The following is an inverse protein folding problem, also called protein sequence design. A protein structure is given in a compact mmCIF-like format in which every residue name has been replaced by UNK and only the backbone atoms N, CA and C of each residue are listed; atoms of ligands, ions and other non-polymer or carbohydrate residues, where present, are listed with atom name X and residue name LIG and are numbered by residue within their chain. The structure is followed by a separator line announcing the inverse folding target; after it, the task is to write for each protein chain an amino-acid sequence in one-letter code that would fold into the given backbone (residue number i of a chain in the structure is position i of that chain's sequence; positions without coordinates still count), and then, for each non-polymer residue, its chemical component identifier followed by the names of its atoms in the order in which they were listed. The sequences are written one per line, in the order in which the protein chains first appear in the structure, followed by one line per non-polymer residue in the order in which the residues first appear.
data_IF_630652749801
#
_entry.id   IF_630652749801
#
_cell.length_a   1.000
_cell.length_b   1.000
_cell.length_c   1.000
_cell.angle_alpha   90.00
_cell.angle_beta   90.00
_cell.angle_gamma   90.00
#
_symmetry.space_group_name_H-M   'P 1'
#
loop_
_entity.id
_entity.type
_entity.pdbx_description
1 polymer ?
#
# COMPACT_ATOMS: atom_id res chain seq x y z
N UNK A 1 53.07 -39.45 -1.34
CA UNK A 1 52.05 -38.20 -0.30
C UNK A 1 51.71 -38.53 0.78
N UNK A 2 52.42 -38.15 1.82
CA UNK A 2 52.37 -38.19 3.45
C UNK A 2 50.58 -38.56 3.33
N UNK A 3 50.20 -39.17 4.22
CA UNK A 3 48.66 -39.49 4.51
C UNK A 3 48.07 -38.07 5.58
N UNK A 4 48.76 -37.30 6.11
CA UNK A 4 47.95 -36.41 6.83
C UNK A 4 47.70 -35.32 5.84
N UNK A 5 48.78 -35.42 4.47
CA UNK A 5 48.42 -34.23 3.58
C UNK A 5 46.99 -34.50 3.13
N UNK A 6 46.84 -35.73 2.54
CA UNK A 6 45.50 -35.93 1.60
C UNK A 6 44.42 -35.65 2.74
N UNK A 7 44.16 -35.81 4.46
CA UNK A 7 43.33 -35.93 4.95
C UNK A 7 43.41 -34.39 4.99
N UNK A 8 44.28 -33.46 4.94
CA UNK A 8 43.66 -32.19 5.33
C UNK A 8 43.37 -31.69 3.83
N UNK A 9 44.20 -31.85 3.08
CA UNK A 9 43.34 -31.77 1.28
C UNK A 9 41.52 -31.92 1.46
N UNK A 10 41.31 -33.24 2.02
CA UNK A 10 40.02 -33.51 1.98
C UNK A 10 39.23 -32.79 2.55
N UNK A 11 39.75 -32.35 4.38
CA UNK A 11 38.95 -31.59 4.99
C UNK A 11 38.54 -30.50 4.50
N UNK A 12 39.63 -29.70 3.59
CA UNK A 12 39.69 -28.48 3.08
C UNK A 12 38.57 -28.49 1.97
N UNK A 13 38.36 -29.66 0.89
CA UNK A 13 37.20 -29.38 0.03
C UNK A 13 36.18 -29.53 0.79
N UNK A 14 35.59 -30.27 2.03
CA UNK A 14 34.75 -30.28 2.50
C UNK A 14 34.13 -28.91 3.29
N UNK A 15 35.07 -28.82 3.75
CA UNK A 15 34.57 -26.66 4.57
C UNK A 15 33.77 -25.76 3.06
N UNK A 16 35.10 -25.97 1.89
CA UNK A 16 34.08 -25.22 0.30
C UNK A 16 33.49 -25.64 -0.08
N UNK A 17 32.87 -26.99 0.10
CA UNK A 17 31.44 -27.67 -0.52
C UNK A 17 30.64 -27.22 0.77
N UNK A 18 30.81 -27.30 2.38
CA UNK A 18 29.60 -26.70 2.65
C UNK A 18 29.62 -24.71 2.62
N UNK A 19 30.57 -24.83 2.57
CA UNK A 19 30.79 -23.02 2.42
C UNK A 19 30.08 -22.40 1.12
N UNK A 20 30.27 -23.54 -0.09
CA UNK A 20 29.49 -22.61 -1.44
C UNK A 20 27.90 -23.15 -1.29
N UNK A 21 27.88 -24.72 -0.03
CA UNK A 21 25.82 -24.85 -0.40
C UNK A 21 25.58 -23.67 0.71
N UNK A 22 26.17 -23.20 1.63
CA UNK A 22 25.62 -22.50 2.62
C UNK A 22 25.33 -21.23 1.53
N UNK A 23 26.40 -20.97 0.94
CA UNK A 23 26.28 -19.46 -0.19
C UNK A 23 24.98 -19.54 -0.74
N UNK A 24 24.82 -20.49 -1.53
CA UNK A 24 23.39 -20.81 -2.61
C UNK A 24 22.49 -20.84 -2.07
N UNK A 25 22.27 -21.28 -0.72
CA UNK A 25 20.94 -21.32 0.32
C UNK A 25 20.11 -20.25 0.83
N UNK A 26 21.47 -19.19 1.55
CA UNK A 26 21.52 -17.95 1.34
C UNK A 26 21.45 -17.27 0.77
N UNK A 27 21.87 -17.15 -0.95
CA UNK A 27 21.30 -16.21 -1.74
C UNK A 27 20.04 -16.71 -2.31
N UNK A 28 19.38 -16.45 -1.12
CA UNK A 28 17.36 -16.34 -1.20
C UNK A 28 17.51 -15.48 -2.73
N UNK A 29 16.94 -15.70 -3.66
CA UNK A 29 16.69 -15.55 -5.03
C UNK A 29 15.57 -14.07 -4.70
N UNK A 30 16.41 -12.96 -4.63
CA UNK A 30 15.04 -11.66 -4.96
C UNK A 30 14.79 -11.48 -6.00
N UNK A 31 13.46 -12.47 -6.25
CA UNK A 31 12.59 -12.37 -7.55
C UNK A 31 12.17 -11.44 -7.56
N UNK A 32 13.28 -9.68 -7.98
CA UNK A 32 13.45 -8.82 -8.07
C UNK A 32 12.87 -8.80 -9.67
N UNK A 33 11.47 -7.49 -10.37
CA UNK A 33 11.27 -7.41 -11.26
C UNK A 33 10.88 -5.83 -11.39
N UNK A 34 10.48 -5.51 -12.80
CA UNK A 34 10.49 -4.47 -13.44
C UNK A 34 9.40 -4.23 -14.16
N UNK A 35 8.51 -3.42 -13.12
CA UNK A 35 6.88 -3.13 -14.24
C UNK A 35 6.98 -1.85 -14.57
N UNK A 36 6.03 -1.74 -15.89
CA UNK A 36 6.24 -0.57 -16.28
C UNK A 36 4.97 0.00 -16.07
N UNK A 37 5.04 1.20 -15.32
CA UNK A 37 3.62 1.64 -14.65
C UNK A 37 3.39 2.91 -16.06
N UNK A 38 2.20 3.50 -15.89
CA UNK A 38 1.87 4.89 -16.22
C UNK A 38 2.66 5.84 -16.53
N UNK A 39 3.85 6.15 -15.33
CA UNK A 39 4.42 7.29 -15.00
C UNK A 39 5.71 6.87 -15.60
N UNK A 40 6.48 5.32 -16.04
CA UNK A 40 8.15 4.95 -16.26
C UNK A 40 7.71 3.56 -15.50
N UNK A 41 8.91 3.00 -15.21
CA UNK A 41 9.28 1.75 -15.17
C UNK A 41 9.94 1.69 -13.29
N UNK A 42 8.94 0.79 -13.06
CA UNK A 42 9.27 0.77 -11.27
C UNK A 42 10.59 -0.38 -11.10
N UNK A 43 11.02 -0.62 -10.40
CA UNK A 43 11.92 -2.07 -9.69
C UNK A 43 11.43 -1.94 -8.72
N UNK A 44 10.95 -3.17 -8.74
CA UNK A 44 10.40 -3.92 -7.09
C UNK A 44 11.35 -4.76 -6.96
N UNK A 45 11.59 -5.02 -5.69
CA UNK A 45 12.19 -6.07 -4.63
C UNK A 45 11.06 -6.78 -4.02
N UNK A 46 11.44 -8.19 -3.34
CA UNK A 46 9.99 -8.81 -3.30
C UNK A 46 10.85 -9.61 -1.57
N UNK A 47 10.23 -8.83 -0.81
CA UNK A 47 10.73 -9.09 0.81
C UNK A 47 9.67 -10.57 1.49
N UNK A 48 9.64 -11.54 1.91
CA UNK A 48 8.83 -12.56 2.60
C UNK A 48 9.10 -11.93 4.17
N UNK A 49 8.23 -11.69 5.15
CA UNK A 49 7.76 -11.70 6.07
C UNK A 49 7.03 -13.10 6.78
N UNK A 50 7.58 -13.80 7.17
CA UNK A 50 6.67 -15.27 7.70
C UNK A 50 6.44 -16.19 6.34
N UNK A 51 4.93 -15.95 6.45
CA UNK A 51 4.19 -16.61 5.28
C UNK A 51 3.67 -15.73 3.99
N UNK A 52 3.80 -14.64 4.50
CA UNK A 52 3.11 -13.12 3.67
C UNK A 52 4.41 -12.52 2.78
N UNK A 53 4.14 -12.52 1.48
CA UNK A 53 4.73 -12.16 0.66
C UNK A 53 4.78 -10.64 0.49
N UNK A 54 5.74 -9.74 0.36
CA UNK A 54 5.38 -8.30 -0.02
C UNK A 54 5.97 -7.81 -1.15
N UNK A 55 5.54 -6.97 -1.96
CA UNK A 55 6.16 -6.59 -3.41
C UNK A 55 6.45 -4.76 -2.92
N UNK A 56 7.86 -4.57 -2.86
CA UNK A 56 7.90 -3.13 -2.20
C UNK A 56 8.73 -2.30 -3.92
N UNK A 57 7.92 -1.46 -4.19
CA UNK A 57 8.13 -0.69 -5.31
C UNK A 57 9.34 0.34 -4.92
N UNK A 58 10.40 0.39 -5.75
CA UNK A 58 11.66 1.76 -5.31
C UNK A 58 10.90 3.18 -6.42
N UNK A 59 10.49 4.26 -5.03
CA UNK A 59 9.74 5.08 -6.39
C UNK A 59 11.04 6.44 -5.84
N UNK A 60 11.06 7.01 -6.93
CA UNK A 60 12.19 8.27 -6.59
C UNK A 60 10.98 9.46 -7.06
N UNK A 61 11.09 10.34 -5.82
CA UNK A 61 10.27 11.84 -6.17
C UNK A 61 11.27 12.51 -5.73
N UNK A 62 11.39 13.77 -6.47
CA UNK A 62 12.91 14.96 -5.72
C UNK A 62 14.42 14.85 -5.44
N UNK A 63 14.61 13.69 -5.64
CA UNK A 63 15.94 12.51 -5.75
C UNK A 63 15.93 11.50 -4.23
N UNK A 64 14.86 11.72 -4.08
CA UNK A 64 14.46 10.86 -2.50
C UNK A 64 13.85 9.57 -2.75
N UNK A 65 14.29 8.77 -2.28
CA UNK A 65 14.08 6.87 -2.59
C UNK A 65 12.82 6.96 -1.60
N UNK A 66 11.56 6.27 -2.10
CA UNK A 66 10.69 5.33 -0.86
C UNK A 66 10.39 4.14 -1.65
N UNK A 67 9.80 3.64 -0.20
CA UNK A 67 9.74 2.07 -0.56
C UNK A 67 8.53 1.95 0.29
N UNK A 68 7.29 1.08 -0.75
CA UNK A 68 6.66 0.91 0.51
C UNK A 68 6.22 -0.66 0.14
N UNK A 69 5.05 -1.07 1.31
CA UNK A 69 5.28 -2.72 0.93
C UNK A 69 3.39 -2.80 1.20
N UNK A 70 3.20 -3.62 -0.66
CA UNK A 70 2.09 -4.25 -0.85
C UNK A 70 1.94 -5.99 -0.66
N UNK A 71 0.72 -5.97 -0.65
CA UNK A 71 0.67 -7.83 -0.71
C UNK A 71 0.35 -8.19 -2.21
N UNK A 72 -0.68 -7.62 -3.22
CA UNK A 72 -0.64 -7.77 -4.07
C UNK A 72 0.71 -6.80 -5.48
N UNK A 73 0.80 -7.32 -6.46
CA UNK A 73 1.56 -7.29 -7.64
C UNK A 73 0.87 -6.22 -8.39
N UNK A 74 1.31 -5.05 -8.80
CA UNK A 74 0.60 -4.51 -9.99
C UNK A 74 0.34 -5.36 -11.14
N UNK A 75 0.45 -5.96 -11.65
CA UNK A 75 -0.28 -6.73 -12.90
C UNK A 75 -1.75 -7.72 -12.30
N UNK A 76 -1.89 -7.77 -10.79
CA UNK A 76 -2.71 -8.65 -10.36
C UNK A 76 -4.17 -7.52 -10.13
N UNK A 77 -3.77 -6.29 -9.90
CA UNK A 77 -4.29 -5.23 -10.11
C UNK A 77 -5.56 -4.61 -10.72
N UNK A 78 -4.38 -4.25 -12.40
CA UNK A 78 -4.76 -4.23 -13.83
C UNK A 78 -6.02 -4.05 -13.98
N UNK A 79 -6.69 -5.10 -13.98
CA UNK A 79 -8.20 -5.34 -14.06
C UNK A 79 -9.15 -4.71 -13.40
N UNK A 80 -8.70 -4.05 -12.38
CA UNK A 80 -9.29 -3.14 -11.05
C UNK A 80 -9.91 -2.17 -11.78
N UNK A 81 -11.42 -1.52 -11.70
CA UNK A 81 -11.79 -0.72 -12.41
C UNK A 81 -11.19 0.55 -11.19
N UNK A 82 -10.81 1.66 -11.86
CA UNK A 82 -10.03 2.91 -11.24
C UNK A 82 -10.78 4.02 -12.12
N UNK A 83 -11.40 5.09 -11.31
CA UNK A 83 -12.04 6.47 -12.13
C UNK A 83 -10.91 7.14 -12.47
N UNK A 84 -10.57 7.61 -13.75
CA UNK A 84 -9.75 8.34 -14.14
C UNK A 84 -9.73 9.65 -13.52
N UNK A 85 -8.74 10.33 -13.81
CA UNK A 85 -8.49 11.64 -12.49
C UNK A 85 -8.89 11.62 -11.25
N UNK A 86 -9.30 10.73 -10.53
CA UNK A 86 -9.41 10.70 -9.26
C UNK A 86 -8.32 11.20 -8.33
N UNK A 87 -7.12 11.36 -8.78
CA UNK A 87 -6.03 12.03 -7.76
C UNK A 87 -6.35 13.34 -8.10
N UNK A 88 -7.27 13.85 -8.84
CA UNK A 88 -7.76 15.46 -8.72
C UNK A 88 -8.28 16.11 -7.73
N UNK A 89 -9.20 14.91 -6.97
CA UNK A 89 -9.52 15.16 -5.77
C UNK A 89 -8.96 15.51 -4.77
N UNK A 90 -7.33 15.01 -4.92
CA UNK A 90 -6.25 15.50 -3.88
C UNK A 90 -5.42 16.79 -4.12
N UNK A 91 -5.60 16.70 -5.59
CA UNK A 91 -4.74 18.21 -5.89
C UNK A 91 -5.47 19.62 -5.92
N UNK A 92 -6.23 19.47 -5.21
CA UNK A 92 -7.64 20.68 -4.93
C UNK A 92 -6.67 22.50 -5.08
N UNK A 93 -6.80 23.31 -5.84
CA UNK A 93 -6.27 24.74 -5.61
C UNK A 93 -6.20 24.82 -3.94
N UNK A 94 -4.98 25.43 -3.23
CA UNK A 94 -5.02 25.78 -2.11
C UNK A 94 -4.58 24.42 -0.96
N UNK A 95 -3.93 23.22 -1.83
CA UNK A 95 -4.28 22.17 -1.10
C UNK A 95 -5.15 21.49 -0.20
N UNK A 96 -5.03 20.18 0.08
CA UNK A 96 -5.93 19.49 1.35
C UNK A 96 -4.66 20.02 2.78
N UNK A 97 -5.45 20.69 3.60
CA UNK A 97 -5.11 20.72 5.26
C UNK A 97 -4.77 19.48 5.81
N UNK A 98 -6.02 18.44 5.50
CA UNK A 98 -6.15 17.47 6.30
C UNK A 98 -7.20 16.42 5.26
N UNK A 99 -6.40 14.88 5.48
CA UNK A 99 -7.57 13.79 5.06
C UNK A 99 -7.71 13.22 5.93
N UNK A 100 -8.99 12.23 5.46
CA UNK A 100 -9.52 11.90 6.63
C UNK A 100 -9.91 9.89 5.89
N UNK A 101 -9.33 8.82 6.38
CA UNK A 101 -9.68 7.56 6.03
C UNK A 101 -10.32 6.99 6.59
N UNK A 102 -11.29 6.93 6.05
CA UNK A 102 -12.95 6.95 7.08
C UNK A 102 -13.61 5.45 6.32
N UNK A 103 -14.24 4.79 7.51
CA UNK A 103 -15.00 3.57 7.27
C UNK A 103 -16.17 3.37 8.02
N UNK A 104 -16.38 2.40 7.21
CA UNK A 104 -17.93 1.73 8.14
C UNK A 104 -17.81 1.54 9.56
N UNK A 105 -18.62 1.57 10.45
CA UNK A 105 -18.48 1.08 12.00
C UNK A 105 -18.13 -0.08 11.99
N UNK A 106 -18.87 -1.28 10.94
CA UNK A 106 -19.21 -2.04 11.37
C UNK A 106 -18.07 -3.24 10.16
N UNK A 107 -17.08 -2.36 9.59
CA UNK A 107 -16.19 -2.70 8.68
C UNK A 107 -14.85 -3.20 9.26
N UNK A 108 -14.76 -3.32 10.68
CA UNK A 108 -13.41 -3.74 11.41
C UNK A 108 -13.99 -5.08 11.37
N UNK A 109 -15.27 -5.48 12.00
CA UNK A 109 -15.90 -6.83 12.67
C UNK A 109 -15.78 -7.91 11.13
N UNK A 110 -16.64 -7.16 10.20
CA UNK A 110 -16.70 -7.87 8.93
C UNK A 110 -15.12 -8.06 8.27
N UNK A 111 -14.24 -7.58 8.26
CA UNK A 111 -12.88 -7.74 7.58
C UNK A 111 -11.72 -8.14 8.74
N UNK A 112 -11.62 -8.72 10.21
CA UNK A 112 -11.20 -9.21 10.97
C UNK A 112 -9.91 -8.21 11.00
N UNK A 113 -9.89 -6.87 11.30
CA UNK A 113 -8.95 -6.39 11.37
C UNK A 113 -7.60 -6.15 9.88
N UNK A 114 -8.43 -6.54 8.49
CA UNK A 114 -7.50 -6.65 7.73
C UNK A 114 -7.88 -4.46 7.17
N UNK A 115 -7.85 -4.33 7.79
CA UNK A 115 -8.86 -2.97 7.37
C UNK A 115 -7.06 -1.79 7.27
N UNK A 116 -6.20 -1.98 8.25
CA UNK A 116 -4.64 -1.89 8.39
C UNK A 116 -3.79 -2.36 7.18
N UNK A 117 -4.20 -3.07 6.49
CA UNK A 117 -3.44 -3.82 5.60
C UNK A 117 -4.31 -3.02 4.75
N UNK A 118 -5.01 -2.38 4.34
CA UNK A 118 -5.69 -1.20 3.01
C UNK A 118 -5.43 0.32 3.48
N UNK A 119 -4.98 0.42 4.94
CA UNK A 119 -4.96 2.08 5.24
C UNK A 119 -3.71 2.30 4.99
N UNK A 120 -2.88 1.28 5.33
CA UNK A 120 -1.19 2.16 6.43
C UNK A 120 -0.35 2.52 4.76
N UNK A 121 -0.72 1.43 3.69
CA UNK A 121 0.28 2.11 2.41
C UNK A 121 -0.57 3.60 1.76
N UNK A 122 -1.69 3.39 2.17
CA UNK A 122 -2.05 5.22 1.74
C UNK A 122 -1.95 6.01 2.50
N UNK A 123 -2.09 5.54 3.83
CA UNK A 123 -1.48 6.94 5.26
C UNK A 123 0.15 6.96 5.27
N UNK A 124 0.79 6.44 4.92
CA UNK A 124 2.21 6.22 4.44
C UNK A 124 2.23 7.44 3.67
N UNK A 125 1.72 7.19 2.06
CA UNK A 125 1.64 7.96 0.96
C UNK A 125 1.81 9.26 1.34
N UNK A 126 0.46 9.25 1.50
CA UNK A 126 -0.13 10.67 1.55
C UNK A 126 -0.17 11.28 2.58
N UNK A 127 0.64 10.83 3.76
CA UNK A 127 1.01 11.24 5.35
C UNK A 127 2.50 12.47 5.11
N UNK A 128 2.01 12.99 6.54
CA UNK A 128 3.48 14.12 6.68
C UNK A 128 4.64 13.59 7.32
N UNK A 129 4.37 12.12 7.20
CA UNK A 129 5.79 11.29 8.16
C UNK A 129 6.80 11.16 7.19
N UNK A 130 7.89 10.80 7.11
CA UNK A 130 9.33 11.43 6.42
C UNK A 130 9.37 9.98 5.35
N UNK A 131 8.44 8.91 5.13
CA UNK A 131 7.74 8.07 4.02
C UNK A 131 6.58 8.62 3.44
N UNK A 132 6.33 10.11 3.98
CA UNK A 132 4.70 10.46 2.89
C UNK A 132 5.38 11.15 1.36
N UNK A 133 4.55 10.98 0.36
CA UNK A 133 4.88 12.02 -0.43
C UNK A 133 4.29 13.08 -0.77
N UNK A 134 2.57 13.10 -0.50
CA UNK A 134 1.86 14.11 -0.39
C UNK A 134 1.98 14.78 0.52
N UNK A 135 2.33 14.87 1.78
CA UNK A 135 2.83 15.99 3.04
C UNK A 135 1.37 16.34 3.18
N UNK A 136 -0.07 15.67 3.37
CA UNK A 136 -1.21 16.09 3.80
C UNK A 136 -1.33 15.28 5.57
N UNK A 137 -2.11 15.94 6.16
CA UNK A 137 -2.41 15.41 7.46
C UNK A 137 -3.27 14.43 7.36
N UNK A 138 -3.30 12.96 7.26
CA UNK A 138 -3.91 12.01 7.29
C UNK A 138 -4.88 11.45 8.50
N UNK A 139 -5.78 11.75 9.00
CA UNK A 139 -6.57 10.82 10.10
C UNK A 139 -7.49 9.46 9.92
N UNK A 140 -7.72 8.79 11.11
CA UNK A 140 -8.58 7.77 10.50
C UNK A 140 -9.65 8.10 10.98
N UNK A 141 -11.28 8.39 10.71
CA UNK A 141 -12.39 8.51 11.26
C UNK A 141 -13.73 7.00 10.99
N UNK A 142 -14.62 7.39 11.50
CA UNK A 142 -16.08 6.61 11.58
C UNK A 142 -16.68 6.60 10.15
N UNK A 143 -17.68 6.65 9.79
CA UNK A 143 -18.96 7.08 8.95
C UNK A 143 -20.22 7.28 10.03
N UNK A 144 -19.99 7.07 11.25
CA UNK A 144 -20.86 7.13 12.01
C UNK A 144 -20.49 7.33 13.47
N UNK A 145 -21.03 7.80 14.36
CA UNK A 145 -20.90 7.37 15.89
C UNK A 145 -20.30 5.82 16.15
N UNK A 146 -19.46 5.33 16.91
CA UNK A 146 -19.13 4.53 17.46
C UNK A 146 -18.27 4.20 18.92
N UNK A 147 -19.60 3.73 19.44
CA UNK A 147 -19.69 3.47 20.95
C UNK A 147 -18.55 2.56 21.36
N UNK A 148 -17.93 3.31 22.36
CA UNK A 148 -16.19 2.36 22.88
C UNK A 148 -15.22 2.68 22.44
N UNK A 149 -15.24 3.18 21.06
CA UNK A 149 -13.64 4.03 20.56
C UNK A 149 -13.81 5.37 21.00
N UNK A 150 -12.81 5.93 21.98
CA UNK A 150 -12.93 7.34 22.53
C UNK A 150 -12.63 8.50 21.63
N UNK A 151 -12.13 8.76 20.50
CA UNK A 151 -11.34 9.42 19.75
C UNK A 151 -11.40 9.39 18.65
N UNK A 152 -12.20 8.61 17.58
CA UNK A 152 -12.05 8.58 16.03
C UNK A 152 -13.80 9.67 15.90
N UNK A 153 -13.05 10.40 15.19
CA UNK A 153 -14.37 11.95 14.18
C UNK A 153 -14.91 10.89 13.69
N UNK A 154 -16.49 11.50 13.24
CA UNK A 154 -17.34 10.99 12.47
C UNK A 154 -17.10 11.73 11.10
N UNK A 155 -16.55 11.15 10.27
CA UNK A 155 -16.45 12.32 8.95
C UNK A 155 -17.03 11.43 7.97
N UNK A 156 -17.75 11.67 7.24
CA UNK A 156 -18.65 10.83 5.72
C UNK A 156 -18.16 11.79 4.40
N UNK A 157 -18.78 11.08 3.40
CA UNK A 157 -18.62 12.16 2.27
C UNK A 157 -19.44 13.37 2.18
N UNK A 158 -20.81 13.23 3.30
CA UNK A 158 -20.89 14.65 3.49
C UNK A 158 -20.03 16.02 3.61
N UNK A 159 -19.11 15.84 4.47
CA UNK A 159 -17.84 16.04 5.48
C UNK A 159 -17.41 16.98 3.89
N UNK A 160 -16.63 16.35 2.50
CA UNK A 160 -16.65 17.51 1.21
C UNK A 160 -17.70 18.33 0.53
N UNK A 161 -18.71 17.57 1.02
CA UNK A 161 -20.26 18.23 -0.17
C UNK A 161 -20.65 18.67 0.50
N UNK A 162 -20.17 19.38 1.99
CA UNK A 162 -21.95 19.82 3.25
C UNK A 162 -22.22 21.00 2.63
N UNK A 163 -23.58 21.11 2.40
CA UNK A 163 -24.36 22.39 1.74
C UNK A 163 -24.19 22.54 0.40
N UNK A 164 -23.82 21.48 -0.64
CA UNK A 164 -23.23 21.76 -1.99
C UNK A 164 -22.18 22.24 -2.21
N UNK A 165 -21.65 22.71 -1.22
CA UNK A 165 -20.60 23.37 -1.37
C UNK A 165 -19.24 22.69 -0.98
N UNK A 166 -18.11 22.55 -1.94
CA UNK A 166 -17.21 21.46 -1.77
C UNK A 166 -16.13 22.24 -0.52
N UNK A 167 -15.68 21.73 0.67
CA UNK A 167 -14.78 22.10 1.13
C UNK A 167 -13.46 21.83 1.08
N UNK A 168 -12.87 22.63 0.59
CA UNK A 168 -11.27 22.89 -0.10
C UNK A 168 -10.46 22.25 0.44
N UNK A 169 -10.46 22.38 1.98
CA UNK A 169 -9.16 22.44 2.27
C UNK A 169 -9.06 20.38 3.12
N UNK A 170 -10.51 20.04 3.04
CA UNK A 170 -10.43 18.84 3.77
C UNK A 170 -10.82 17.83 2.91
N UNK A 171 -10.06 16.41 2.66
CA UNK A 171 -9.99 15.51 1.74
C UNK A 171 -10.99 14.40 2.70
N UNK A 172 -11.61 13.28 2.07
CA UNK A 172 -11.95 11.74 2.58
C UNK A 172 -11.90 10.84 1.51
N UNK A 173 -11.08 9.58 2.27
CA UNK A 173 -10.79 8.70 1.27
C UNK A 173 -12.54 7.57 2.13
N UNK A 174 -13.29 6.89 1.29
CA UNK A 174 -14.33 5.80 2.25
C UNK A 174 -13.82 4.61 1.65
N UNK A 175 -13.75 3.44 2.58
CA UNK A 175 -13.20 1.79 2.75
C UNK A 175 -15.01 1.67 2.84
N UNK A 176 -15.36 1.22 2.10
CA UNK A 176 -16.70 0.28 2.15
C UNK A 176 -16.80 -0.93 1.80
N UNK A 177 -17.75 -1.92 2.02
CA UNK A 177 -18.11 -3.13 1.42
C UNK A 177 -19.07 -2.77 0.48
N UNK A 178 -18.95 -3.62 -0.47
CA UNK A 178 -20.11 -3.44 -1.64
C UNK A 178 -20.44 -4.31 -2.56
N UNK A 179 -21.41 -4.15 -3.86
CA UNK A 179 -21.17 -4.77 -4.49
C UNK A 179 -20.20 -5.32 -5.88
N UNK A 180 -18.93 -4.47 -5.53
CA UNK A 180 -17.65 -5.01 -6.69
C UNK A 180 -16.12 -4.43 -6.24
N UNK A 181 -15.34 -4.52 -7.02
CA UNK A 181 -14.13 -4.20 -6.66
C UNK A 181 -13.82 -2.75 -7.08
N UNK A 182 -13.77 -1.88 -6.98
CA UNK A 182 -13.62 -0.31 -7.70
C UNK A 182 -13.32 0.28 -7.08
N UNK A 183 -12.65 1.56 -7.54
CA UNK A 183 -12.57 3.04 -7.16
C UNK A 183 -12.87 3.82 -7.78
N UNK A 184 -13.45 4.79 -7.30
CA UNK A 184 -14.46 5.86 -7.91
C UNK A 184 -14.45 6.84 -6.68
N UNK A 185 -15.29 7.67 -7.37
CA UNK A 185 -15.67 9.52 -6.38
C UNK A 185 -17.42 9.18 -6.89
N UNK A 186 -17.86 10.25 -5.72
CA UNK A 186 -19.04 10.99 -5.30
C UNK A 186 -18.96 12.27 -4.73
N UNK A 187 -18.64 12.94 -5.79
CA UNK A 187 -18.65 14.60 -5.90
C UNK A 187 -16.57 14.72 -5.74
N UNK A 188 -16.49 14.93 -4.42
CA UNK A 188 -14.88 15.29 -4.24
C UNK A 188 -14.54 13.80 -3.32
N UNK A 189 -15.57 13.47 -2.89
CA UNK A 189 -15.17 12.22 -1.84
C UNK A 189 -14.63 10.90 -2.45
N UNK A 190 -13.32 10.55 -2.62
CA UNK A 190 -12.95 9.67 -3.09
C UNK A 190 -12.97 7.90 -2.67
N UNK A 191 -13.94 7.16 -2.88
CA UNK A 191 -14.48 5.77 -2.72
C UNK A 191 -13.97 4.62 -3.51
N UNK A 192 -13.41 3.50 -2.11
CA UNK A 192 -12.99 2.60 -1.96
C UNK A 192 -13.82 1.40 -1.68
N UNK A 193 -13.90 0.74 -2.61
CA UNK A 193 -14.95 -0.71 -2.52
C UNK A 193 -14.53 -1.86 -2.39
N UNK A 194 -15.03 -2.80 -1.79
CA UNK A 194 -14.08 -3.90 -2.17
C UNK A 194 -15.98 -5.40 -1.49
N UNK A 195 -15.96 -5.92 -2.65
CA UNK A 195 -17.01 -7.27 -2.86
C UNK A 195 -16.65 -7.65 -1.14
N UNK A 196 -15.45 -8.04 -0.54
CA UNK A 196 -15.24 -8.48 0.63
C UNK A 196 -13.92 -7.76 0.91
N UNK A 197 -13.15 -8.39 2.24
CA UNK A 197 -12.10 -8.08 2.62
C UNK A 197 -10.71 -8.50 1.68
N UNK A 198 -10.42 -9.20 0.70
CA UNK A 198 -9.74 -9.18 -0.40
C UNK A 198 -9.96 -8.53 -1.60
N UNK A 199 -11.22 -8.06 -1.87
CA UNK A 199 -11.29 -7.15 -2.62
C UNK A 199 -11.09 -6.03 -2.36
N UNK A 200 -11.46 -5.86 -1.26
CA UNK A 200 -10.98 -4.29 -0.42
C UNK A 200 -9.66 -4.07 -0.42
N UNK A 201 -9.24 -5.21 -0.09
CA UNK A 201 -7.27 -4.86 -0.10
C UNK A 201 -6.60 -4.71 -1.43
N UNK A 202 -7.16 -5.32 -2.68
CA UNK A 202 -7.18 -5.34 -3.88
C UNK A 202 -6.95 -3.68 -4.09
N UNK A 203 -8.55 -3.15 -3.77
CA UNK A 203 -8.86 -1.71 -4.21
C UNK A 203 -8.05 -0.73 -3.68
N UNK A 204 -7.91 -0.81 -2.64
CA UNK A 204 -6.66 0.25 -1.32
C UNK A 204 -5.45 -0.09 -1.93
N UNK A 205 -4.92 -1.59 -2.42
CA UNK A 205 -3.67 -1.26 -3.07
C UNK A 205 -3.50 -0.94 -4.50
N UNK A 206 -4.12 -1.11 -5.65
CA UNK A 206 -4.52 -0.46 -6.45
C UNK A 206 -4.75 1.06 -6.60
N UNK A 207 -5.39 1.97 -5.58
CA UNK A 207 -5.25 3.36 -5.19
C UNK A 207 -3.90 3.65 -4.48
N UNK A 208 -3.30 3.06 -3.43
CA UNK A 208 -2.13 3.41 -3.36
C UNK A 208 -0.99 3.20 -4.52
N UNK A 209 -1.05 2.43 -5.11
CA UNK A 209 -0.01 2.26 -6.33
C UNK A 209 -0.25 3.14 -7.12
N UNK A 210 -1.85 3.92 -7.52
CA UNK A 210 -1.77 4.90 -8.37
C UNK A 210 -1.65 6.47 -7.82
N UNK A 211 -1.57 6.33 -6.55
CA UNK A 211 -0.72 7.59 -5.74
C UNK A 211 0.13 7.77 -6.02
N UNK A 212 1.57 6.70 -6.21
CA UNK A 212 2.79 6.50 -6.51
C UNK A 212 3.47 6.79 -8.04
N UNK A 213 1.74 6.38 -9.20
CA UNK A 213 2.44 6.44 -10.59
C UNK A 213 2.54 5.34 -11.20
N UNK A 214 2.15 4.23 -10.49
CA UNK A 214 2.45 2.85 -10.96
C UNK A 214 1.26 2.87 -12.29
N UNK A 215 -0.09 3.27 -11.59
CA UNK A 215 -1.18 3.01 -12.77
C UNK A 215 -1.79 4.77 -12.99
#
# INVERSE_FOLDING_TARGET
MNKRKIELIIAFLIIIIVTISLFIIFKKDSQDFVYKGEKGEYKFDIQQIGTVTFYRPHVFVGGKEYIYAFRNKPQNLEELPLESGILNKLNRQGGLKELYITKDVNLSSQIEGNVNIVTAPMASILGKTDFGIYRIRVNSAYTSFHAGEPVAPTVDCSTVNYNGKVNKTVGVVYLKLGNDNKIYSEGDCIIIEGKDSDGLIKAGEKFAYHLIGVF
#
